data_IF_450175281393
#
_entry.id   IF_450175281393
#
_cell.length_a   1.000
_cell.length_b   1.000
_cell.length_c   1.000
_cell.angle_alpha   90.00
_cell.angle_beta   90.00
_cell.angle_gamma   90.00
#
_symmetry.space_group_name_H-M   'P 1'
#
loop_
_entity.id
_entity.type
_entity.pdbx_description
1 polymer ?
#
# COMPACT_ATOMS: atom_id res chain seq x y z
N UNK A 1 -8.61 1.11 5.78
CA UNK A 1 -10.02 1.10 5.22
C UNK A 1 -10.04 0.81 3.84
N UNK A 2 -11.06 0.17 2.85
CA UNK A 2 -10.68 -0.01 1.42
C UNK A 2 -11.32 1.42 0.88
N UNK A 3 -11.04 2.15 0.27
CA UNK A 3 -11.30 3.68 -0.61
C UNK A 3 -12.73 3.32 -1.02
N UNK A 4 -13.35 2.21 -1.39
CA UNK A 4 -14.72 1.75 -1.90
C UNK A 4 -16.14 1.67 -0.46
N UNK A 5 -15.02 1.72 0.60
CA UNK A 5 -16.53 1.24 1.45
C UNK A 5 -16.65 2.88 3.01
N UNK A 6 -15.64 4.13 1.70
CA UNK A 6 -15.89 5.43 2.39
C UNK A 6 -17.18 5.83 2.18
N UNK A 7 -18.07 6.25 2.67
CA UNK A 7 -19.20 7.13 2.59
C UNK A 7 -18.96 8.62 2.35
N UNK A 8 -18.18 8.70 3.07
CA UNK A 8 -17.72 10.52 3.61
C UNK A 8 -16.64 10.52 4.50
N UNK A 9 -15.95 11.63 4.26
CA UNK A 9 -14.60 11.97 5.13
C UNK A 9 -14.86 14.11 5.52
N UNK A 10 -14.84 13.81 6.65
CA UNK A 10 -15.22 15.04 7.18
C UNK A 10 -13.31 15.49 8.05
N UNK A 11 -13.06 16.93 7.63
CA UNK A 11 -11.75 17.45 8.37
C UNK A 11 -12.90 18.66 9.68
N UNK A 12 -11.94 17.97 10.64
CA UNK A 12 -12.42 18.86 11.92
C UNK A 12 -10.84 20.26 12.35
N UNK A 13 -11.15 20.30 11.84
CA UNK A 13 -9.72 21.89 12.02
C UNK A 13 -10.34 22.71 13.36
N UNK A 14 -11.15 22.82 13.48
CA UNK A 14 -11.31 23.78 14.80
C UNK A 14 -11.06 23.55 16.53
N UNK A 15 -10.74 24.12 16.90
CA UNK A 15 -10.31 23.57 18.40
C UNK A 15 -11.15 23.23 19.09
N UNK A 16 -13.04 23.90 18.56
CA UNK A 16 -14.35 23.32 19.29
C UNK A 16 -14.73 22.18 18.91
N UNK A 17 -14.63 21.58 17.75
CA UNK A 17 -14.84 20.39 17.16
C UNK A 17 -14.01 18.94 17.80
N UNK A 18 -12.80 19.73 17.74
CA UNK A 18 -11.19 18.74 17.92
C UNK A 18 -11.20 18.44 19.23
N UNK A 19 -12.18 18.89 20.36
CA UNK A 19 -11.36 19.14 21.92
C UNK A 19 -12.37 18.06 22.03
N UNK A 20 -13.38 17.50 21.80
CA UNK A 20 -13.97 15.87 21.76
C UNK A 20 -13.45 14.88 21.27
N UNK A 21 -11.88 15.38 21.10
CA UNK A 21 -11.01 14.17 20.81
C UNK A 21 -9.83 14.24 21.88
N UNK A 22 -9.82 15.09 22.51
CA UNK A 22 -8.87 15.75 23.44
C UNK A 22 -7.13 15.90 23.22
N UNK A 23 -6.19 15.68 23.68
CA UNK A 23 -4.89 16.34 22.81
C UNK A 23 -4.71 15.33 21.83
N UNK A 24 -5.15 14.33 21.67
CA UNK A 24 -4.91 13.51 19.86
C UNK A 24 -5.75 14.46 19.17
N UNK A 25 -6.63 15.39 19.32
CA UNK A 25 -6.85 16.33 18.44
C UNK A 25 -6.60 17.65 17.95
N UNK A 26 -5.12 17.99 18.82
CA UNK A 26 -4.47 19.16 18.56
C UNK A 26 -4.43 19.40 17.36
N UNK A 27 -4.01 18.68 16.58
CA UNK A 27 -2.98 18.84 14.84
C UNK A 27 -4.70 18.58 14.12
N UNK A 28 -5.74 18.59 14.43
CA UNK A 28 -6.77 18.41 13.77
C UNK A 28 -7.32 16.77 13.59
N UNK A 29 -8.58 16.33 13.01
CA UNK A 29 -9.23 15.20 12.95
C UNK A 29 -9.66 14.96 11.85
N UNK A 30 -9.48 13.56 11.10
CA UNK A 30 -10.18 13.14 9.84
C UNK A 30 -11.31 12.09 10.96
N UNK A 31 -12.30 12.44 10.56
CA UNK A 31 -13.32 11.51 10.78
C UNK A 31 -13.64 10.86 9.48
N UNK A 32 -13.56 9.61 9.14
CA UNK A 32 -14.00 8.96 8.15
C UNK A 32 -15.76 7.86 8.69
N UNK A 33 -16.28 8.63 7.80
CA UNK A 33 -17.47 7.69 7.44
C UNK A 33 -17.69 6.25 6.74
N UNK A 34 -17.80 5.28 6.97
CA UNK A 34 -17.57 4.07 6.16
C UNK A 34 -19.67 4.01 5.55
N UNK A 35 -19.63 3.33 4.56
CA UNK A 35 -20.76 2.81 4.53
C UNK A 35 -21.50 1.76 4.83
N UNK A 36 -22.64 1.71 5.33
CA UNK A 36 -23.53 0.94 5.87
C UNK A 36 -24.04 0.16 5.06
N UNK A 37 -24.96 -1.10 5.76
CA UNK A 37 -26.34 -1.82 4.75
C UNK A 37 -27.16 -0.87 4.54
N UNK A 38 -28.06 -0.68 3.79
CA UNK A 38 -29.54 -0.14 3.66
C UNK A 38 -30.43 -1.12 3.77
N UNK A 39 -31.47 -0.59 4.70
CA UNK A 39 -32.89 -0.97 4.95
C UNK A 39 -33.31 -1.86 3.14
N UNK A 40 -32.74 -2.22 1.86
CA UNK A 40 -33.36 -2.29 0.95
C UNK A 40 -32.90 -3.89 0.47
N UNK A 41 -33.16 -4.70 -0.16
CA UNK A 41 -33.02 -5.80 -0.19
C UNK A 41 -31.68 -6.32 -0.60
N UNK A 42 -31.86 -7.85 -0.77
CA UNK A 42 -29.77 -7.70 -1.14
C UNK A 42 -29.72 -7.17 -2.49
N UNK A 43 -28.26 -6.58 -1.98
CA UNK A 43 -27.04 -6.00 -3.14
C UNK A 43 -25.99 -6.66 -3.42
N UNK A 44 -25.19 -6.61 -4.69
CA UNK A 44 -23.96 -6.90 -4.61
C UNK A 44 -23.37 -6.21 -5.31
N UNK A 45 -22.02 -5.27 -5.03
CA UNK A 45 -21.34 -4.24 -6.17
C UNK A 45 -19.83 -4.59 -6.04
N UNK A 46 -19.97 -5.19 -6.73
CA UNK A 46 -17.70 -5.11 -7.85
C UNK A 46 -17.60 -4.32 -8.64
N UNK A 47 -16.29 -3.78 -8.01
CA UNK A 47 -15.20 -2.52 -8.78
C UNK A 47 -13.85 -3.33 -8.85
N UNK A 48 -13.06 -3.78 -10.22
CA UNK A 48 -12.38 -4.14 -10.61
C UNK A 48 -11.69 -3.22 -11.37
N UNK A 49 -9.96 -2.53 -11.41
CA UNK A 49 -9.18 -2.27 -12.61
C UNK A 49 -7.91 -3.31 -12.40
N UNK A 50 -7.54 -3.09 -13.21
CA UNK A 50 -6.27 -3.63 -13.62
C UNK A 50 -5.16 -2.45 -14.57
N UNK A 51 -4.29 -1.75 -14.20
CA UNK A 51 -3.39 -0.98 -14.44
C UNK A 51 -1.96 -1.75 -15.06
N UNK A 52 -1.27 -0.99 -16.15
CA UNK A 52 0.08 -1.69 -16.69
C UNK A 52 0.94 -0.11 -16.00
N UNK A 53 1.98 -0.17 -15.47
CA UNK A 53 3.03 0.23 -15.52
C UNK A 53 4.36 0.60 -16.37
N UNK A 54 4.87 1.18 -16.84
CA UNK A 54 5.42 1.24 -17.56
C UNK A 54 7.09 2.60 -17.07
N UNK A 55 8.21 2.65 -17.53
CA UNK A 55 8.84 3.58 -17.34
C UNK A 55 8.40 4.70 -18.76
N UNK A 56 8.03 5.76 -18.87
CA UNK A 56 7.93 7.01 -19.79
C UNK A 56 9.34 6.76 -20.48
N UNK A 57 10.05 7.36 -19.64
CA UNK A 57 11.26 7.73 -20.06
C UNK A 57 12.39 8.08 -19.43
N UNK A 58 13.62 6.74 -19.78
CA UNK A 58 15.10 6.71 -19.12
C UNK A 58 15.68 7.85 -19.48
N UNK A 59 16.96 7.71 -18.98
CA UNK A 59 18.45 8.22 -18.73
C UNK A 59 18.68 7.76 -20.31
N UNK A 60 19.58 8.19 -21.30
CA UNK A 60 20.54 7.48 -22.09
C UNK A 60 21.87 7.49 -21.51
N UNK A 61 22.18 6.25 -20.99
CA UNK A 61 23.07 5.91 -20.85
C UNK A 61 24.31 5.28 -21.47
N UNK A 62 25.46 5.20 -21.60
CA UNK A 62 26.24 5.11 -22.41
C UNK A 62 26.48 3.49 -22.29
N UNK A 63 26.36 2.72 -23.56
CA UNK A 63 26.86 1.61 -23.59
C UNK A 63 28.39 0.54 -23.86
N UNK A 64 28.54 -0.61 -23.37
CA UNK A 64 29.76 -0.82 -23.64
C UNK A 64 30.90 -0.15 -24.52
N UNK A 65 30.69 -0.24 -25.85
CA UNK A 65 31.31 0.27 -26.71
C UNK A 65 31.74 1.87 -26.71
N UNK A 66 30.56 2.53 -26.27
CA UNK A 66 30.32 4.15 -26.00
C UNK A 66 31.55 4.39 -25.01
N UNK A 67 31.10 3.73 -24.02
CA UNK A 67 32.03 3.79 -23.22
C UNK A 67 33.45 3.36 -23.29
N UNK A 68 34.01 2.63 -23.41
CA UNK A 68 35.26 2.30 -24.07
C UNK A 68 35.92 3.28 -25.15
N UNK A 69 34.99 4.19 -26.26
CA UNK A 69 35.70 4.82 -26.95
C UNK A 69 35.66 6.41 -26.29
N UNK A 70 34.79 6.47 -25.24
CA UNK A 70 35.17 7.76 -24.38
C UNK A 70 35.94 7.57 -23.20
N UNK A 71 36.16 6.39 -23.07
CA UNK A 71 37.28 6.35 -21.99
C UNK A 71 38.78 6.66 -23.00
N UNK A 72 38.86 5.89 -23.57
CA UNK A 72 40.23 6.31 -24.60
C UNK A 72 40.27 7.63 -24.98
N UNK A 73 39.29 8.25 -25.37
CA UNK A 73 39.02 9.34 -26.39
C UNK A 73 39.40 10.25 -25.47
N UNK A 74 39.33 10.38 -23.88
CA UNK A 74 39.73 11.37 -22.66
C UNK A 74 41.10 10.79 -21.85
N UNK A 75 41.35 9.66 -22.15
CA UNK A 75 42.80 9.10 -21.54
C UNK A 75 42.51 8.48 -20.21
N UNK A 76 41.35 8.22 -19.90
CA UNK A 76 40.88 7.53 -19.08
C UNK A 76 40.94 6.12 -18.82
N UNK A 77 41.67 5.51 -17.27
CA UNK A 77 41.53 3.95 -17.15
C UNK A 77 40.11 3.55 -16.79
N UNK A 78 40.44 2.38 -18.11
CA UNK A 78 39.09 2.02 -17.66
C UNK A 78 39.07 -0.16 -17.57
N UNK A 79 38.58 -0.47 -16.61
CA UNK A 79 38.51 -1.80 -16.53
C UNK A 79 37.60 -2.87 -17.31
N UNK A 80 37.63 -3.53 -18.42
CA UNK A 80 36.77 -3.88 -18.80
C UNK A 80 36.67 -5.57 -19.18
N UNK A 81 35.41 -6.20 -18.17
CA UNK A 81 34.92 -7.25 -18.59
C UNK A 81 33.85 -8.17 -19.32
N UNK A 82 34.08 -7.35 -20.38
CA UNK A 82 33.25 -8.12 -21.39
C UNK A 82 32.15 -8.23 -21.61
N UNK A 83 31.48 -7.69 -21.53
CA UNK A 83 29.70 -7.72 -21.15
C UNK A 83 29.57 -6.04 -21.64
N UNK A 84 27.92 -6.00 -21.70
CA UNK A 84 27.22 -4.84 -22.35
C UNK A 84 25.88 -4.94 -21.62
N UNK A 85 26.22 -4.71 -20.43
CA UNK A 85 24.89 -4.05 -19.18
C UNK A 85 24.32 -2.62 -19.56
N UNK A 86 23.08 -2.99 -19.56
CA UNK A 86 21.93 -1.81 -19.17
C UNK A 86 21.55 -2.37 -17.75
N UNK A 87 22.03 -1.30 -16.98
CA UNK A 87 22.16 -1.52 -15.53
C UNK A 87 20.87 -0.89 -15.16
N UNK A 88 20.16 -0.10 -16.16
CA UNK A 88 18.90 0.78 -15.74
C UNK A 88 17.64 -0.71 -16.28
N UNK A 89 17.83 -1.27 -17.45
CA UNK A 89 16.54 -1.91 -17.82
C UNK A 89 16.59 -3.37 -16.97
N UNK A 90 18.00 -3.89 -16.31
CA UNK A 90 18.62 -5.10 -15.70
C UNK A 90 17.56 -5.09 -14.24
N UNK A 91 17.53 -3.32 -13.25
CA UNK A 91 16.47 -3.43 -12.42
C UNK A 91 14.62 -3.11 -12.37
N UNK A 92 14.85 -2.31 -13.68
CA UNK A 92 13.32 -2.46 -14.14
C UNK A 92 12.79 -3.37 -14.62
N UNK A 93 11.29 -3.32 -14.95
CA UNK A 93 10.11 -4.45 -15.35
C UNK A 93 9.02 -3.84 -15.86
N UNK A 94 8.14 -4.17 -16.35
CA UNK A 94 6.85 -3.26 -16.82
C UNK A 94 6.22 -3.73 -15.12
N UNK A 95 5.62 -2.83 -14.72
CA UNK A 95 5.05 -2.75 -13.25
C UNK A 95 3.31 -3.34 -13.36
N UNK A 96 2.47 -3.83 -12.43
CA UNK A 96 0.93 -4.29 -12.81
C UNK A 96 0.62 -3.65 -11.62
N UNK A 97 -0.91 -3.28 -11.49
CA UNK A 97 -1.39 -3.03 -10.22
C UNK A 97 -2.76 -3.75 -10.73
N UNK A 98 -3.77 -4.16 -9.96
CA UNK A 98 -4.67 -4.88 -9.89
C UNK A 98 -5.27 -4.61 -8.52
N UNK A 99 -6.28 -3.94 -8.50
CA UNK A 99 -7.44 -3.90 -7.49
C UNK A 99 -8.97 -4.40 -8.08
N UNK A 100 -9.40 -5.23 -6.38
CA UNK A 100 -10.81 -5.85 -6.83
C UNK A 100 -11.33 -5.45 -5.41
N UNK A 101 -12.54 -5.27 -5.40
CA UNK A 101 -13.34 -4.92 -4.83
C UNK A 101 -14.74 -5.28 -4.56
N UNK A 102 -15.15 -6.07 -3.07
CA UNK A 102 -16.73 -6.56 -3.48
C UNK A 102 -17.02 -6.20 -2.60
N UNK A 103 -18.92 -6.23 -2.21
CA UNK A 103 -19.12 -6.18 -1.39
C UNK A 103 -20.56 -6.43 -1.84
N UNK A 104 -21.43 -6.89 -0.48
CA UNK A 104 -22.65 -7.74 -0.04
C UNK A 104 -23.37 -6.69 0.71
N UNK A 105 -24.61 -6.14 0.30
CA UNK A 105 -25.24 -5.61 1.93
C UNK A 105 -26.82 -6.28 1.01
N UNK A 106 -27.57 -5.88 2.58
CA UNK A 106 -29.09 -5.92 2.72
C UNK A 106 -29.56 -5.78 3.78
N UNK A 107 -30.93 -6.15 3.82
CA UNK A 107 -31.60 -5.89 5.01
C UNK A 107 -33.13 -5.46 4.78
N UNK A 108 -33.32 -5.49 5.72
CA UNK A 108 -35.23 -4.84 6.40
C UNK A 108 -34.43 -3.29 7.14
N UNK A 109 -35.37 -2.31 7.61
CA UNK A 109 -35.83 -1.47 8.03
C UNK A 109 -35.10 -1.68 9.89
N UNK A 110 -35.47 -2.70 10.31
CA UNK A 110 -34.96 -3.43 11.26
C UNK A 110 -33.61 -4.64 11.45
N UNK A 111 -33.25 -4.32 10.76
CA UNK A 111 -32.21 -5.63 10.23
C UNK A 111 -31.10 -5.20 9.37
N UNK A 112 -29.92 -4.81 9.31
CA UNK A 112 -29.21 -4.51 8.14
C UNK A 112 -27.96 -4.92 8.29
N UNK A 113 -27.41 -5.51 6.86
CA UNK A 113 -26.00 -5.82 6.88
C UNK A 113 -24.99 -5.36 5.90
N UNK A 114 -23.68 -4.86 6.00
CA UNK A 114 -22.90 -5.02 5.14
C UNK A 114 -21.54 -5.50 5.17
N UNK A 115 -21.25 -6.55 3.98
CA UNK A 115 -20.08 -7.20 4.08
C UNK A 115 -18.95 -6.79 3.53
N UNK A 116 -17.85 -6.11 2.60
CA UNK A 116 -17.13 -6.34 1.60
C UNK A 116 -15.07 -6.78 1.93
N UNK A 117 -14.85 -6.77 0.76
CA UNK A 117 -13.83 -7.62 0.75
C UNK A 117 -13.05 -6.66 -0.61
N UNK A 118 -11.50 -6.29 -0.04
CA UNK A 118 -10.57 -5.23 -0.97
C UNK A 118 -9.72 -6.44 -1.25
N UNK A 119 -8.96 -5.87 -1.99
CA UNK A 119 -7.62 -6.68 -2.83
C UNK A 119 -7.13 -5.53 -3.70
N UNK A 120 -5.94 -5.65 -3.31
CA UNK A 120 -4.91 -5.15 -4.05
C UNK A 120 -3.79 -5.55 -4.32
N UNK A 121 -2.83 -5.77 -5.70
CA UNK A 121 -1.74 -5.85 -5.82
C UNK A 121 -0.75 -5.35 -6.63
N UNK A 122 0.06 -4.33 -6.19
CA UNK A 122 0.79 -3.80 -6.96
C UNK A 122 2.39 -4.04 -7.07
N UNK A 123 2.31 -4.62 -8.37
CA UNK A 123 4.10 -4.86 -8.60
C UNK A 123 4.79 -3.56 -9.38
N UNK A 124 5.37 -2.71 -8.68
CA UNK A 124 6.24 -1.52 -9.62
C UNK A 124 6.95 -1.63 -10.23
N UNK A 125 7.35 -0.75 -11.26
CA UNK A 125 8.51 -0.59 -12.29
C UNK A 125 10.20 -1.27 -11.66
N UNK A 126 10.03 -1.08 -10.57
CA UNK A 126 11.22 -1.48 -9.79
C UNK A 126 10.96 -3.04 -9.73
N UNK A 127 11.78 -3.55 -10.10
CA UNK A 127 12.08 -5.08 -10.06
C UNK A 127 12.13 -5.60 -8.09
N UNK A 128 11.52 -6.84 -7.60
CA UNK A 128 11.32 -7.02 -6.18
C UNK A 128 11.21 -5.97 -5.53
N UNK A 129 10.06 -4.67 -5.77
CA UNK A 129 9.64 -3.74 -5.47
C UNK A 129 7.59 -4.07 -5.59
N UNK A 130 7.39 -3.96 -4.64
CA UNK A 130 5.55 -4.01 -4.52
C UNK A 130 4.98 -4.10 -3.38
N UNK A 131 3.88 -4.18 -3.51
CA UNK A 131 2.73 -4.46 -1.92
C UNK A 131 1.68 -4.76 -2.56
N UNK A 132 1.20 -5.57 -1.21
CA UNK A 132 -0.33 -6.59 -1.29
C UNK A 132 -1.05 -5.98 -0.36
N UNK A 133 -2.34 -5.41 -0.53
CA UNK A 133 -3.23 -5.30 0.81
C UNK A 133 -4.59 -5.88 0.45
N UNK A 134 -5.03 -6.76 1.46
CA UNK A 134 -5.93 -7.30 1.89
C UNK A 134 -6.63 -7.11 2.79
N UNK A 135 -8.35 -6.23 2.54
CA UNK A 135 -9.34 -5.89 3.64
C UNK A 135 -10.53 -6.55 3.59
N UNK A 136 -10.77 -6.64 4.66
CA UNK A 136 -12.20 -7.27 5.06
C UNK A 136 -12.87 -6.53 5.68
N UNK A 137 -14.33 -5.93 5.94
CA UNK A 137 -15.17 -6.18 6.64
C UNK A 137 -16.74 -6.59 6.81
N UNK A 138 -16.76 -6.25 8.05
CA UNK A 138 -18.48 -6.81 8.16
C UNK A 138 -18.89 -5.67 9.02
N UNK A 139 -20.50 -5.29 8.79
CA UNK A 139 -21.02 -4.47 9.52
C UNK A 139 -22.15 -4.93 9.57
N UNK A 140 -22.88 -4.82 10.98
CA UNK A 140 -24.21 -5.19 11.34
C UNK A 140 -25.32 -4.41 11.71
N UNK A 141 -26.28 -3.90 11.56
CA UNK A 141 -27.13 -3.45 12.90
C UNK A 141 -28.17 -3.94 12.94
N UNK A 142 -28.97 -4.25 13.99
CA UNK A 142 -30.07 -4.81 14.41
C UNK A 142 -30.67 -4.07 15.56
N UNK A 143 -32.05 -4.10 15.37
CA UNK A 143 -33.19 -3.06 16.04
C UNK A 143 -33.86 -4.84 16.70
N UNK A 144 -34.67 -4.12 18.04
CA UNK A 144 -35.45 -4.87 18.68
C UNK A 144 -36.30 -4.18 19.55
N UNK A 145 -36.83 -5.06 20.00
CA UNK A 145 -38.10 -4.54 21.05
C UNK A 145 -38.92 -3.83 21.02
N UNK A 146 -39.15 -3.37 19.70
CA UNK A 146 -39.82 -2.26 18.66
C UNK A 146 -39.08 -0.88 18.73
N UNK A 147 -38.38 -1.53 18.05
CA UNK A 147 -37.07 -0.48 17.40
C UNK A 147 -36.10 0.63 18.60
N UNK A 148 -36.63 0.20 20.27
CA UNK A 148 -36.22 0.49 21.56
C UNK A 148 -34.84 0.13 21.74
N UNK A 149 -34.56 -1.11 21.02
CA UNK A 149 -32.25 -1.37 21.17
C UNK A 149 -32.05 -1.47 19.60
N UNK A 150 -31.14 -0.73 19.86
CA UNK A 150 -30.41 -0.96 18.54
C UNK A 150 -28.99 -1.33 18.92
N UNK A 151 -28.22 -2.32 18.08
CA UNK A 151 -27.30 -2.64 18.46
C UNK A 151 -26.49 -2.79 16.94
N UNK A 152 -25.04 -1.90 17.21
CA UNK A 152 -24.16 -2.05 16.22
C UNK A 152 -22.87 -3.04 16.32
N UNK A 153 -23.01 -3.89 15.49
CA UNK A 153 -21.57 -4.68 15.83
C UNK A 153 -21.20 -4.38 14.75
N UNK A 154 -19.66 -4.78 14.30
CA UNK A 154 -18.36 -4.08 13.36
C UNK A 154 -17.23 -5.39 13.28
N UNK A 155 -16.90 -5.77 12.35
CA UNK A 155 -15.28 -6.09 12.36
C UNK A 155 -14.53 -5.98 11.21
N UNK A 156 -13.62 -5.21 11.01
CA UNK A 156 -12.84 -5.23 10.34
C UNK A 156 -11.29 -5.99 10.48
N UNK A 157 -10.83 -6.59 9.58
CA UNK A 157 -9.18 -6.81 9.49
C UNK A 157 -9.12 -6.39 7.87
N UNK A 158 -7.11 -6.65 8.25
CA UNK A 158 -6.52 -6.00 7.08
C UNK A 158 -5.26 -6.53 7.37
N UNK A 159 -4.66 -7.21 5.96
CA UNK A 159 -2.98 -7.55 5.94
C UNK A 159 -2.51 -7.09 5.18
N UNK A 160 -1.35 -6.08 5.35
CA UNK A 160 -0.57 -5.63 4.56
C UNK A 160 0.56 -5.86 4.11
N UNK A 161 1.05 -6.37 2.95
CA UNK A 161 2.50 -6.82 2.68
C UNK A 161 3.30 -6.16 1.93
N UNK A 162 4.21 -5.32 2.00
CA UNK A 162 5.00 -4.57 1.27
C UNK A 162 6.67 -5.18 1.06
N UNK A 163 6.65 -5.18 -0.19
CA UNK A 163 8.22 -6.13 -0.34
C UNK A 163 8.93 -4.78 -1.01
N UNK A 164 9.76 -4.56 -0.51
CA UNK A 164 10.75 -3.00 -0.18
C UNK A 164 11.97 -3.54 -0.51
N UNK A 165 12.90 -2.61 -1.49
CA UNK A 165 14.35 -2.30 -1.15
C UNK A 165 14.53 -1.55 -0.10
N UNK A 166 15.98 -1.60 0.71
CA UNK A 166 16.44 -0.58 1.83
C UNK A 166 16.52 0.87 1.20
N UNK A 167 17.13 0.81 -0.43
CA UNK A 167 17.43 2.27 -0.57
C UNK A 167 17.45 2.54 -2.18
N UNK A 168 15.89 2.64 -2.80
CA UNK A 168 15.40 2.65 -4.21
C UNK A 168 15.91 3.76 -4.74
N UNK A 169 16.84 5.52 -4.17
CA UNK A 169 17.75 6.17 -4.76
C UNK A 169 18.88 5.80 -5.29
N UNK A 170 19.14 4.75 -4.10
CA UNK A 170 20.71 4.14 -4.39
C UNK A 170 20.63 2.99 -5.38
N UNK A 171 19.92 2.22 -5.42
CA UNK A 171 19.47 1.59 -6.67
C UNK A 171 19.85 2.31 -8.09
N UNK A 172 18.66 3.95 -7.95
CA UNK A 172 19.71 4.12 -9.50
C UNK A 172 20.12 5.09 -9.64
N UNK A 173 20.86 5.48 -8.33
CA UNK A 173 22.02 6.19 -8.67
C UNK A 173 23.32 4.56 -8.77
N UNK A 174 23.66 3.60 -8.31
CA UNK A 174 24.15 2.56 -8.84
C UNK A 174 24.01 1.87 -10.10
N UNK A 175 22.58 1.97 -10.13
CA UNK A 175 22.77 1.71 -12.02
C UNK A 175 23.56 2.39 -13.10
N UNK A 176 23.37 3.59 -12.61
CA UNK A 176 24.18 4.62 -13.58
C UNK A 176 25.63 5.50 -13.50
N UNK A 177 26.15 4.43 -12.35
CA UNK A 177 27.50 4.47 -12.29
C UNK A 177 28.06 3.31 -12.16
N UNK A 178 27.06 2.50 -12.83
CA UNK A 178 28.04 1.22 -12.89
C UNK A 178 28.42 1.15 -14.35
N UNK A 179 30.24 0.57 -14.81
CA UNK A 179 30.18 0.31 -15.94
C UNK A 179 30.06 -0.78 -16.43
N UNK A 180 29.16 -0.29 -17.79
CA UNK A 180 28.38 -0.90 -18.70
C UNK A 180 29.18 -2.15 -19.34
N UNK A 181 30.41 -2.45 -18.72
CA UNK A 181 31.20 -3.51 -19.30
C UNK A 181 31.09 -4.45 -18.19
N UNK A 182 30.68 -4.41 -17.14
CA UNK A 182 30.38 -5.20 -16.28
C UNK A 182 29.44 -6.10 -16.54
N UNK A 183 29.64 -7.09 -15.64
CA UNK A 183 28.00 -8.20 -15.61
C UNK A 183 26.82 -7.61 -14.44
N UNK A 184 25.99 -7.65 -14.80
CA UNK A 184 24.42 -7.45 -13.84
C UNK A 184 24.84 -8.09 -12.80
N UNK A 185 25.14 -9.45 -12.38
CA UNK A 185 24.83 -10.56 -11.64
C UNK A 185 26.65 -10.86 -11.02
N UNK A 186 26.41 -11.39 -10.07
CA UNK A 186 28.04 -11.74 -9.38
C UNK A 186 28.88 -12.86 -10.45
N UNK A 187 30.13 -12.27 -10.33
CA UNK A 187 31.44 -12.97 -11.00
C UNK A 187 32.14 -13.90 -10.87
N UNK A 188 32.13 -14.83 -10.65
CA UNK A 188 32.97 -16.10 -9.52
C UNK A 188 32.26 -16.36 -8.28
N UNK A 189 30.98 -15.68 -7.80
CA UNK A 189 30.49 -15.83 -6.74
C UNK A 189 30.43 -14.85 -6.15
N UNK A 190 31.17 -13.32 -6.68
CA UNK A 190 31.55 -11.86 -6.02
C UNK A 190 31.02 -10.96 -7.44
N UNK A 191 30.38 -9.80 -6.65
CA UNK A 191 29.87 -8.80 -6.85
C UNK A 191 31.22 -8.07 -8.04
N UNK A 192 31.19 -7.60 -8.91
CA UNK A 192 31.38 -6.94 -9.51
C UNK A 192 31.96 -4.89 -8.82
N UNK A 193 32.49 -4.50 -8.69
CA UNK A 193 32.42 -3.02 -7.96
C UNK A 193 33.43 -2.68 -9.06
N UNK A 194 32.58 -0.94 -9.19
CA UNK A 194 33.66 -0.22 -9.91
C UNK A 194 35.25 0.46 -9.24
N UNK A 195 36.04 -0.21 -9.41
CA UNK A 195 37.48 -0.05 -8.80
C UNK A 195 37.05 -0.12 -7.23
N UNK A 196 38.94 -0.23 -6.74
CA UNK A 196 38.62 -0.93 -4.95
C UNK A 196 38.40 -0.15 -4.47
N UNK A 197 38.15 1.08 -4.77
CA UNK A 197 37.79 2.46 -3.96
C UNK A 197 36.39 2.71 -3.71
N UNK A 198 35.46 2.42 -4.82
CA UNK A 198 34.07 2.41 -5.15
C UNK A 198 33.23 2.20 -3.76
N UNK A 199 32.28 3.28 -3.26
CA UNK A 199 31.41 2.99 -2.41
C UNK A 199 30.07 2.69 -3.02
N UNK A 200 30.13 2.93 -4.36
CA UNK A 200 28.85 1.96 -5.14
C UNK A 200 28.46 0.70 -5.01
N UNK A 201 27.48 0.55 -4.41
CA UNK A 201 27.19 -0.95 -4.52
C UNK A 201 26.53 -1.33 -6.12
N UNK A 202 26.97 -2.64 -6.38
CA UNK A 202 26.29 -3.01 -7.82
C UNK A 202 24.83 -3.36 -7.99
N UNK A 203 24.14 -2.86 -8.52
CA UNK A 203 22.51 -2.54 -8.59
C UNK A 203 21.49 -4.34 -8.09
N UNK A 204 22.59 -5.15 -8.77
CA UNK A 204 22.01 -6.52 -8.52
C UNK A 204 22.16 -6.70 -6.74
N UNK A 205 23.17 -6.04 -6.39
CA UNK A 205 23.55 -6.58 -4.63
C UNK A 205 22.15 -5.42 -3.95
N UNK A 206 22.48 -4.05 -3.82
CA UNK A 206 21.00 -3.35 -3.91
C UNK A 206 19.95 -3.90 -3.96
N UNK A 207 19.75 -4.51 -5.03
CA UNK A 207 18.00 -5.25 -5.35
C UNK A 207 18.29 -6.45 -4.33
N UNK A 208 19.03 -7.21 -3.62
CA UNK A 208 18.98 -7.89 -3.10
C UNK A 208 18.89 -7.45 -1.27
N UNK A 209 19.07 -6.16 -0.84
CA UNK A 209 18.88 -5.71 0.21
C UNK A 209 17.23 -5.37 0.34
N UNK A 210 16.46 -6.38 1.76
CA UNK A 210 15.28 -5.99 1.49
C UNK A 210 15.17 -5.92 2.99
N UNK A 211 13.80 -4.59 3.14
CA UNK A 211 13.12 -3.94 3.57
C UNK A 211 11.28 -4.35 3.33
N UNK A 212 11.10 -5.44 4.30
CA UNK A 212 9.92 -6.08 3.35
C UNK A 212 9.38 -5.75 5.05
N UNK A 213 7.93 -5.75 4.73
CA UNK A 213 7.17 -5.09 6.34
C UNK A 213 5.50 -5.91 6.26
N UNK A 214 5.17 -6.18 6.95
CA UNK A 214 4.22 -7.44 6.87
C UNK A 214 3.42 -6.37 8.26
N UNK A 215 2.01 -5.91 7.93
CA UNK A 215 1.00 -5.18 8.94
C UNK A 215 0.05 -5.75 8.78
N UNK A 216 -0.37 -6.48 9.88
CA UNK A 216 -2.09 -7.20 9.75
C UNK A 216 -3.07 -6.10 11.28
N UNK A 217 -4.14 -5.97 11.17
CA UNK A 217 -4.86 -5.33 11.85
C UNK A 217 -5.69 -5.73 11.89
N UNK A 218 -6.45 -5.84 12.96
CA UNK A 218 -7.91 -6.80 13.29
C UNK A 218 -8.58 -5.49 14.43
N UNK A 219 -9.78 -4.82 14.09
CA UNK A 219 -11.15 -4.60 14.87
C UNK A 219 -11.75 -4.88 15.08
N UNK A 220 -12.79 -4.61 16.15
CA UNK A 220 -14.15 -5.15 16.23
C UNK A 220 -14.65 -4.17 17.35
N UNK A 221 -15.65 -4.14 17.08
CA UNK A 221 -17.09 -2.93 17.60
C UNK A 221 -18.33 -3.63 18.23
N UNK A 222 -18.63 -3.11 19.03
CA UNK A 222 -19.89 -3.55 19.71
C UNK A 222 -20.69 -2.11 20.61
N UNK A 223 -22.08 -1.41 19.53
CA UNK A 223 -22.43 -0.35 20.23
C UNK A 223 -24.16 -1.08 20.73
N UNK A 224 -24.51 -0.64 21.69
CA UNK A 224 -25.94 -0.60 22.31
C UNK A 224 -26.31 0.46 22.35
N UNK A 225 -27.65 0.75 21.84
CA UNK A 225 -28.23 2.23 22.28
C UNK A 225 -29.58 1.32 22.47
N UNK A 226 -30.00 1.72 23.96
CA UNK A 226 -31.40 1.30 24.42
C UNK A 226 -31.94 2.23 24.46
N UNK A 227 -33.93 2.71 24.23
CA UNK A 227 -34.39 3.68 24.54
C UNK A 227 -35.34 3.79 25.19
N UNK A 228 -35.24 4.00 26.70
CA UNK A 228 -35.55 3.72 27.83
C UNK A 228 -37.44 4.06 27.75
N UNK A 229 -37.24 5.55 27.35
CA UNK A 229 -38.52 6.62 27.00
C UNK A 229 -37.81 7.40 25.95
N UNK A 230 -38.82 8.32 25.15
CA UNK A 230 -38.91 8.86 24.36
C UNK A 230 -37.85 10.37 24.47
N UNK A 231 -37.62 10.55 25.63
CA UNK A 231 -36.00 11.62 26.36
C UNK A 231 -34.99 10.93 27.11
N UNK A 232 -35.32 9.47 27.37
CA UNK A 232 -34.19 9.46 27.92
C UNK A 232 -33.47 8.02 27.48
N UNK A 233 -32.25 7.31 26.84
CA UNK A 233 -31.46 6.58 26.26
C UNK A 233 -29.91 6.00 27.10
N UNK A 234 -30.21 5.20 27.00
CA UNK A 234 -28.78 4.50 27.75
C UNK A 234 -27.89 4.07 26.01
N UNK A 235 -26.69 4.23 26.54
CA UNK A 235 -25.57 3.94 25.33
C UNK A 235 -24.52 2.90 26.53
N UNK A 236 -24.01 1.70 25.51
CA UNK A 236 -23.15 0.77 26.04
C UNK A 236 -21.88 0.47 24.62
N UNK A 237 -20.60 1.31 24.90
CA UNK A 237 -19.60 0.85 23.94
C UNK A 237 -18.27 -0.34 24.16
N UNK A 238 -18.10 -1.06 23.57
CA UNK A 238 -17.13 -1.96 23.43
C UNK A 238 -16.47 -2.02 21.85
N UNK A 239 -15.24 -1.91 22.05
CA UNK A 239 -13.95 -2.58 21.13
C UNK A 239 -12.52 -2.48 21.68
N UNK A 240 -12.52 -3.17 20.60
CA UNK A 240 -10.94 -4.24 20.98
C UNK A 240 -10.03 -4.05 19.66
N UNK A 241 -9.49 -3.87 19.45
CA UNK A 241 -8.14 -3.41 18.10
C UNK A 241 -6.44 -4.21 18.14
N UNK A 242 -5.94 -4.70 17.73
CA UNK A 242 -4.98 -5.11 17.51
C UNK A 242 -4.47 -4.98 16.18
N UNK A 243 -2.99 -4.85 16.06
CA UNK A 243 -1.84 -4.49 15.52
C UNK A 243 -0.56 -5.11 15.14
#
# INVERSE_FOLDING_TARGET
IYPADIESFTVLKNASETALYGSRGASGVIQVKTKKGTGKGFQISYEGNYGIEAMYKSMEMLNAAEYIAAAQKYGLEYNNKGYDTNFRKAITRTGNIQNHYLAFSGGTPQSNYRASFGYIDHNTIIRSKGYRNLVAKIDVTQKAFGDKLTGDFGVFGSSFKNNDIFDSQMLFYSADAMNPTYPYDKLNGSWVKNGAASQVNPPGAVLKERDDTKNMNFNAHLKLNYDMTNSLSVSAFGAYSYA
#
